data_IF_462540590946
#
_entry.id   IF_462540590946
#
_cell.length_a   1.000
_cell.length_b   1.000
_cell.length_c   1.000
_cell.angle_alpha   90.00
_cell.angle_beta   90.00
_cell.angle_gamma   90.00
#
_symmetry.space_group_name_H-M   'P 1'
#
loop_
_entity.id
_entity.type
_entity.pdbx_description
1 polymer ?
#
# COMPACT_ATOMS: atom_id res chain seq x y z
N UNK A 1 17.25 -22.92 -14.59
CA UNK A 1 15.99 -21.75 -14.56
C UNK A 1 15.56 -21.77 -13.35
N UNK A 2 15.76 -20.91 -12.47
CA UNK A 2 14.64 -20.75 -11.40
C UNK A 2 13.46 -20.20 -11.76
N UNK A 3 12.44 -20.84 -11.17
CA UNK A 3 10.90 -20.97 -11.24
C UNK A 3 10.20 -19.48 -10.26
N UNK A 4 9.11 -19.51 -10.45
CA UNK A 4 8.86 -18.29 -9.54
C UNK A 4 8.57 -19.23 -7.96
N UNK A 5 8.49 -20.34 -8.20
CA UNK A 5 7.69 -21.09 -7.03
C UNK A 5 9.27 -21.88 -6.12
N UNK A 6 10.41 -21.34 -7.24
CA UNK A 6 11.57 -21.51 -6.22
C UNK A 6 12.05 -20.43 -5.41
N UNK A 7 11.77 -18.84 -6.31
CA UNK A 7 11.57 -17.64 -5.70
C UNK A 7 11.04 -18.31 -4.01
N UNK A 8 9.73 -18.44 -4.34
CA UNK A 8 8.47 -18.17 -3.13
C UNK A 8 9.16 -19.46 -2.02
N UNK A 9 10.10 -20.78 -2.48
CA UNK A 9 10.29 -21.92 -1.17
C UNK A 9 11.22 -20.87 -0.81
N UNK A 10 12.19 -19.74 -1.37
CA UNK A 10 13.44 -19.50 -0.84
C UNK A 10 13.28 -18.27 -0.08
N UNK A 11 12.12 -17.61 -0.35
CA UNK A 11 10.94 -16.19 0.77
C UNK A 11 10.64 -17.36 2.14
N UNK A 12 10.09 -18.54 1.80
CA UNK A 12 9.91 -19.44 3.52
C UNK A 12 11.46 -19.77 4.16
N UNK A 13 11.99 -19.99 3.58
CA UNK A 13 13.09 -20.74 4.04
C UNK A 13 13.77 -19.34 4.75
N UNK A 14 13.92 -18.58 4.03
CA UNK A 14 14.53 -16.88 4.45
C UNK A 14 13.82 -16.51 6.24
N UNK A 15 13.19 -17.25 6.30
CA UNK A 15 12.21 -16.47 7.39
C UNK A 15 11.21 -15.54 7.30
N UNK A 16 11.13 -14.82 5.63
CA UNK A 16 10.99 -13.17 5.60
C UNK A 16 9.06 -13.42 5.71
N UNK A 17 8.41 -14.47 5.18
CA UNK A 17 7.14 -14.66 5.28
C UNK A 17 6.92 -15.92 6.19
N UNK A 18 5.68 -15.94 6.82
CA UNK A 18 4.95 -17.03 6.87
C UNK A 18 3.80 -17.50 6.07
N UNK A 19 3.96 -19.29 5.40
CA UNK A 19 2.90 -19.89 4.61
C UNK A 19 1.49 -20.10 5.16
N UNK A 20 1.31 -19.96 6.14
CA UNK A 20 -0.26 -20.10 6.48
C UNK A 20 -0.82 -19.02 6.45
N UNK A 21 0.09 -17.58 6.16
CA UNK A 21 -0.49 -16.17 6.59
C UNK A 21 -0.37 -15.72 4.87
N UNK A 22 0.54 -16.59 3.94
CA UNK A 22 0.67 -15.95 2.73
C UNK A 22 0.13 -16.61 1.11
N UNK A 23 -0.55 -17.92 1.72
CA UNK A 23 -1.14 -18.67 0.87
C UNK A 23 -2.38 -18.90 1.08
N UNK A 24 -3.40 -18.75 0.29
CA UNK A 24 -5.25 -19.47 -0.26
C UNK A 24 -4.86 -20.76 -1.20
N UNK A 25 -5.34 -21.78 -0.62
CA UNK A 25 -5.58 -23.08 -1.24
C UNK A 25 -6.90 -22.90 -2.53
N UNK A 26 -6.94 -22.83 -3.52
CA UNK A 26 -8.18 -22.40 -3.82
C UNK A 26 -8.88 -23.99 -4.95
N UNK A 27 -9.94 -24.78 -4.75
CA UNK A 27 -10.33 -25.53 -5.49
C UNK A 27 -10.65 -24.81 -7.24
N UNK A 28 -10.20 -25.17 -8.02
CA UNK A 28 -10.65 -25.16 -9.37
C UNK A 28 -10.70 -26.20 -10.41
N UNK A 29 -12.31 -26.33 -10.72
CA UNK A 29 -12.59 -26.84 -11.60
C UNK A 29 -11.54 -26.61 -13.40
N UNK A 30 -11.54 -27.09 -13.57
CA UNK A 30 -10.42 -27.22 -15.28
C UNK A 30 -10.77 -28.60 -16.17
N UNK A 31 -11.28 -28.03 -17.25
CA UNK A 31 -11.69 -28.88 -18.24
C UNK A 31 -10.41 -29.01 -19.14
N UNK A 32 -9.72 -29.67 -18.97
CA UNK A 32 -8.52 -30.13 -20.02
C UNK A 32 -9.16 -31.64 -20.98
N UNK A 33 -8.83 -30.99 -22.18
CA UNK A 33 -9.73 -31.83 -23.24
C UNK A 33 -10.85 -32.37 -22.82
N UNK A 34 -11.37 -33.74 -22.90
CA UNK A 34 -13.17 -34.08 -22.49
C UNK A 34 -13.30 -34.53 -21.06
N UNK A 35 -12.03 -34.07 -20.24
CA UNK A 35 -12.35 -34.40 -18.98
C UNK A 35 -12.44 -33.28 -17.88
N UNK A 36 -13.32 -33.23 -16.92
CA UNK A 36 -13.43 -32.19 -15.95
C UNK A 36 -12.50 -32.65 -15.03
N UNK A 37 -11.20 -31.94 -14.41
CA UNK A 37 -10.12 -32.32 -13.77
C UNK A 37 -10.46 -30.62 -12.52
N UNK A 38 -10.15 -31.05 -11.23
CA UNK A 38 -10.07 -30.59 -9.81
C UNK A 38 -8.79 -30.39 -9.70
N UNK A 39 -7.99 -29.32 -9.65
CA UNK A 39 -6.66 -28.83 -8.96
C UNK A 39 -7.15 -27.43 -7.89
N UNK A 40 -5.94 -28.45 -7.32
CA UNK A 40 -5.56 -27.19 -6.20
C UNK A 40 -4.96 -26.00 -6.11
N UNK A 41 -5.43 -24.96 -6.64
CA UNK A 41 -4.59 -23.58 -7.28
C UNK A 41 -3.90 -22.97 -5.93
N UNK A 42 -2.82 -22.65 -6.03
CA UNK A 42 -2.30 -21.47 -4.99
C UNK A 42 -2.50 -20.20 -5.31
N UNK A 43 -3.10 -19.53 -4.12
CA UNK A 43 -3.32 -17.84 -4.38
C UNK A 43 -2.49 -17.37 -3.34
N UNK A 44 -1.61 -16.63 -4.05
CA UNK A 44 -0.75 -15.61 -3.20
C UNK A 44 -1.25 -14.11 -2.68
N UNK A 45 -0.81 -13.75 -1.32
CA UNK A 45 -1.65 -12.74 -1.04
C UNK A 45 -0.13 -11.80 -1.56
N UNK A 46 -1.15 -10.06 -1.47
CA UNK A 46 0.09 -8.90 -1.68
C UNK A 46 1.53 -8.76 -1.28
N UNK A 47 1.51 -9.48 0.48
CA UNK A 47 3.06 -9.35 0.62
C UNK A 47 4.06 -10.39 0.11
N UNK A 48 3.35 -11.76 -0.51
CA UNK A 48 4.42 -12.72 -1.32
C UNK A 48 4.44 -11.95 -1.92
N UNK A 49 3.69 -11.41 -3.21
CA UNK A 49 4.27 -10.47 -4.58
C UNK A 49 4.93 -9.80 -4.35
N UNK A 50 4.99 -8.84 -3.53
CA UNK A 50 5.79 -7.99 -2.72
C UNK A 50 7.38 -8.57 -2.70
N UNK A 51 7.99 -9.22 -1.92
CA UNK A 51 8.58 -10.30 -1.59
C UNK A 51 9.65 -11.16 -2.66
N UNK A 52 8.59 -11.67 -3.56
CA UNK A 52 8.96 -12.27 -4.78
C UNK A 52 9.58 -10.75 -5.65
N UNK A 53 8.66 -10.29 -5.96
CA UNK A 53 9.11 -8.61 -6.42
C UNK A 53 10.34 -8.01 -7.04
N UNK A 54 11.11 -7.79 -5.34
CA UNK A 54 12.28 -7.71 -4.87
C UNK A 54 13.50 -8.50 -5.11
N UNK A 55 12.96 -9.95 -4.97
CA UNK A 55 14.43 -10.98 -5.02
C UNK A 55 14.11 -11.68 -6.72
N UNK A 56 13.00 -11.25 -6.78
CA UNK A 56 13.69 -12.00 -8.67
C UNK A 56 14.36 -11.10 -9.56
N UNK A 57 15.06 -11.63 -10.41
CA UNK A 57 16.01 -11.13 -11.60
C UNK A 57 15.43 -11.11 -12.98
N UNK A 58 14.54 -10.61 -12.82
CA UNK A 58 13.89 -10.22 -14.37
C UNK A 58 13.36 -9.23 -14.72
N UNK A 59 12.98 -8.77 -16.47
CA UNK A 59 12.46 -7.73 -16.61
C UNK A 59 11.18 -6.95 -15.94
N UNK A 60 10.48 -7.88 -15.31
CA UNK A 60 9.11 -7.26 -14.72
C UNK A 60 9.56 -7.34 -13.49
N UNK A 61 10.26 -7.61 -12.39
CA UNK A 61 11.14 -7.63 -11.51
C UNK A 61 12.03 -6.34 -11.16
N UNK A 62 12.45 -5.66 -12.02
CA UNK A 62 13.06 -4.58 -12.46
C UNK A 62 11.70 -3.15 -12.74
N UNK A 63 11.09 -3.68 -13.17
CA UNK A 63 9.79 -3.20 -13.66
C UNK A 63 9.04 -2.43 -12.23
N UNK A 64 8.89 -3.54 -11.91
CA UNK A 64 8.02 -3.12 -10.30
C UNK A 64 9.61 -2.45 -9.08
N UNK A 65 10.88 -3.06 -9.30
CA UNK A 65 11.50 -2.49 -8.62
C UNK A 65 11.28 -0.50 -9.06
N UNK A 66 11.28 -0.50 -10.12
CA UNK A 66 11.32 0.95 -10.66
C UNK A 66 10.13 1.99 -10.03
N UNK A 67 9.38 1.16 -10.32
CA UNK A 67 8.10 1.84 -9.67
C UNK A 67 8.00 2.24 -8.32
N UNK A 68 8.20 0.77 -7.48
CA UNK A 68 8.31 0.57 -5.80
C UNK A 68 9.66 1.64 -5.56
N UNK A 69 10.25 2.27 -6.13
CA UNK A 69 11.22 2.94 -5.68
C UNK A 69 10.77 4.53 -6.17
N UNK A 70 10.08 4.67 -7.17
CA UNK A 70 9.38 5.63 -7.29
C UNK A 70 8.28 6.14 -5.93
N UNK A 71 7.28 4.89 -5.80
CA UNK A 71 6.58 5.38 -4.62
C UNK A 71 7.83 5.76 -3.23
N UNK A 72 8.54 5.04 -2.85
CA UNK A 72 9.38 5.38 -1.75
C UNK A 72 10.09 6.65 -1.83
N UNK A 73 11.06 6.71 -2.94
CA UNK A 73 11.04 8.46 -3.33
C UNK A 73 10.21 9.52 -2.88
N UNK A 74 8.83 9.34 -2.91
CA UNK A 74 7.84 10.26 -3.52
C UNK A 74 7.70 10.55 -2.02
N UNK A 75 6.92 9.16 -1.33
CA UNK A 75 6.39 8.94 0.33
C UNK A 75 8.29 9.65 1.09
N UNK A 76 9.13 9.38 0.73
CA UNK A 76 10.48 10.17 1.64
C UNK A 76 10.17 11.39 1.90
N UNK A 77 10.35 11.72 0.62
CA UNK A 77 10.21 13.66 0.38
C UNK A 77 9.25 14.44 0.73
N UNK A 78 7.95 13.64 0.16
CA UNK A 78 6.76 14.50 0.32
C UNK A 78 5.52 14.01 1.29
N UNK A 79 6.11 13.12 2.13
CA UNK A 79 5.79 12.22 3.40
C UNK A 79 4.36 11.59 3.12
N UNK A 80 3.59 11.67 1.57
CA UNK A 80 2.87 10.96 0.77
C UNK A 80 2.65 10.90 -0.51
N UNK A 81 1.96 9.49 -0.80
CA UNK A 81 2.02 9.24 -2.15
C UNK A 81 0.39 9.32 -2.66
N UNK A 82 0.07 9.10 -3.93
CA UNK A 82 -1.09 9.47 -4.84
C UNK A 82 -1.03 9.32 -5.81
N UNK A 83 -2.19 8.61 -6.33
CA UNK A 83 -2.09 8.00 -8.16
C UNK A 83 -3.66 9.18 -8.36
N UNK A 84 -2.89 10.16 -8.77
CA UNK A 84 -3.76 10.74 -9.50
C UNK A 84 -4.86 10.82 -10.35
N UNK A 85 -4.09 9.92 -11.71
CA UNK A 85 -4.56 9.45 -13.03
C UNK A 85 -5.70 8.46 -12.64
N UNK A 86 -5.73 7.18 -11.59
CA UNK A 86 -6.66 6.86 -10.88
C UNK A 86 -8.04 7.43 -10.32
N UNK A 87 -7.29 8.62 -9.44
CA UNK A 87 -8.18 9.34 -9.00
C UNK A 87 -9.27 9.76 -9.81
N UNK A 88 -9.04 10.92 -11.27
CA UNK A 88 -9.84 11.28 -11.93
C UNK A 88 -10.47 10.35 -12.55
N UNK A 89 -9.87 9.28 -13.02
CA UNK A 89 -10.89 8.28 -14.00
C UNK A 89 -12.02 7.70 -12.96
N UNK A 90 -11.87 7.64 -11.76
CA UNK A 90 -13.79 7.27 -11.06
C UNK A 90 -13.76 5.74 -10.90
N UNK A 91 -12.97 5.14 -11.38
CA UNK A 91 -13.41 3.91 -11.61
C UNK A 91 -13.25 2.69 -10.84
N UNK A 92 -12.64 2.80 -9.26
CA UNK A 92 -12.61 2.28 -8.32
C UNK A 92 -12.17 2.70 -6.74
N UNK A 93 -12.27 3.83 -7.01
CA UNK A 93 -12.28 4.45 -5.36
C UNK A 93 -14.17 4.63 -4.80
N UNK A 94 -13.86 3.97 -4.02
CA UNK A 94 -15.74 4.05 -2.79
C UNK A 94 -15.78 5.63 -2.59
N UNK A 95 -17.22 6.00 -2.31
CA UNK A 95 -17.13 7.44 -1.60
C UNK A 95 -16.62 7.66 -0.42
N UNK A 96 -16.49 6.76 0.34
CA UNK A 96 -15.68 6.33 1.46
C UNK A 96 -14.27 6.84 1.61
N UNK A 97 -13.55 6.44 0.22
CA UNK A 97 -12.13 6.82 0.05
C UNK A 97 -11.87 8.37 0.09
N UNK A 98 -12.33 9.24 -0.24
CA UNK A 98 -13.05 10.55 -0.17
C UNK A 98 -13.49 11.27 1.04
N UNK A 99 -14.58 10.49 1.40
CA UNK A 99 -14.67 10.78 2.96
C UNK A 99 -13.62 10.46 4.07
N UNK A 100 -12.52 9.68 3.49
CA UNK A 100 -11.92 9.40 4.63
C UNK A 100 -10.68 10.69 3.55
N UNK A 101 -9.98 11.27 3.03
CA UNK A 101 -9.15 12.53 2.78
C UNK A 101 -9.68 13.59 3.21
N UNK A 102 -11.23 13.68 2.79
CA UNK A 102 -12.15 15.14 3.53
C UNK A 102 -11.69 15.08 4.69
N UNK A 103 -12.15 14.21 5.10
CA UNK A 103 -11.71 14.33 7.54
C UNK A 103 -10.25 14.24 7.70
N UNK A 104 -9.59 13.98 6.98
CA UNK A 104 -7.55 14.22 6.93
C UNK A 104 -7.94 15.73 6.89
N UNK A 105 -8.31 16.04 6.00
CA UNK A 105 -8.18 17.86 5.81
C UNK A 105 -8.23 18.55 6.60
N UNK A 106 -10.19 18.13 7.25
CA UNK A 106 -10.31 18.46 8.38
C UNK A 106 -9.48 18.28 9.67
N UNK A 107 -9.24 17.43 9.65
CA UNK A 107 -8.19 17.34 11.19
C UNK A 107 -7.10 18.12 10.81
N UNK A 108 -6.47 18.47 9.90
CA UNK A 108 -5.07 19.11 9.60
C UNK A 108 -5.52 20.52 9.63
N UNK A 109 -6.75 21.52 9.44
CA UNK A 109 -7.38 22.37 9.05
C UNK A 109 -7.72 22.48 10.96
N UNK A 110 -8.54 22.05 11.28
CA UNK A 110 -8.72 22.02 12.78
C UNK A 110 -7.38 22.48 13.55
N UNK A 111 -6.61 21.49 13.53
CA UNK A 111 -5.17 21.94 13.96
C UNK A 111 -4.30 22.68 13.84
N UNK A 112 -4.23 23.43 12.47
CA UNK A 112 -3.64 24.68 11.99
C UNK A 112 -4.10 26.05 12.62
N UNK A 113 -5.81 26.11 12.82
CA UNK A 113 -6.40 27.03 13.45
C UNK A 113 -6.13 27.11 15.01
N UNK A 114 -6.26 25.77 15.85
CA UNK A 114 -5.86 25.66 17.51
C UNK A 114 -4.54 26.42 17.53
N UNK A 115 -3.51 26.11 16.78
CA UNK A 115 -2.07 26.64 16.70
C UNK A 115 -2.50 28.13 16.49
N UNK A 116 -3.22 28.60 15.45
CA UNK A 116 -3.11 30.08 15.38
C UNK A 116 -3.70 30.67 16.68
N UNK A 117 -4.83 30.20 17.01
CA UNK A 117 -5.41 30.63 18.63
C UNK A 117 -4.60 30.60 19.62
N UNK A 118 -3.85 29.16 19.80
CA UNK A 118 -2.83 29.55 21.03
C UNK A 118 -1.85 30.49 20.91
N UNK A 119 -1.09 31.05 19.40
CA UNK A 119 -0.55 31.55 19.60
C UNK A 119 -1.08 33.58 19.64
N UNK A 120 -2.13 33.64 19.69
CA UNK A 120 -3.46 34.91 19.82
C UNK A 120 -3.05 34.80 21.41
N UNK A 121 -3.39 33.88 22.04
CA UNK A 121 -3.80 33.96 23.25
C UNK A 121 -2.46 33.87 24.03
N UNK A 122 -1.53 33.71 23.58
CA UNK A 122 -0.11 33.97 24.67
C UNK A 122 0.36 35.26 23.89
N UNK A 123 0.28 35.74 23.06
CA UNK A 123 0.35 37.65 22.89
C UNK A 123 -0.71 37.93 23.49
N UNK A 124 -1.80 37.97 23.88
CA UNK A 124 -3.46 38.16 24.73
C UNK A 124 -2.58 38.63 25.95
N UNK A 125 -1.73 37.51 26.54
CA UNK A 125 -1.31 37.50 28.35
C UNK A 125 0.12 38.44 28.12
N UNK A 126 0.49 38.42 27.31
CA UNK A 126 2.01 39.47 27.17
C UNK A 126 1.70 41.31 27.04
N UNK A 127 0.40 41.37 26.46
CA UNK A 127 -0.13 42.67 26.21
C UNK A 127 -0.80 43.09 27.08
N UNK A 128 -1.05 42.43 28.70
CA UNK A 128 -1.81 42.75 29.28
C UNK A 128 -1.04 43.57 30.21
N UNK A 129 -0.59 44.24 30.17
CA UNK A 129 -0.74 45.66 31.23
C UNK A 129 -1.15 45.92 32.66
N UNK A 130 -1.65 45.53 33.52
CA UNK A 130 -2.51 46.04 34.30
C UNK A 130 -3.91 46.25 34.58
N UNK A 131 -4.09 45.05 35.00
CA UNK A 131 -5.96 45.53 35.44
C UNK A 131 -5.17 45.25 37.28
#
# INVERSE_FOLDING_TARGET
MRTISDHIKKVYSDSELEETATIRKFRIVQTEGSRQVQREVNHYNLQMIMAVGFKVNNERAVQFRKWANGIVKDYTIKGWVMDDERLKRGTYLTDKYFDEQLERIREIRASERKFYQKITDIYSLQYCPIC
#
